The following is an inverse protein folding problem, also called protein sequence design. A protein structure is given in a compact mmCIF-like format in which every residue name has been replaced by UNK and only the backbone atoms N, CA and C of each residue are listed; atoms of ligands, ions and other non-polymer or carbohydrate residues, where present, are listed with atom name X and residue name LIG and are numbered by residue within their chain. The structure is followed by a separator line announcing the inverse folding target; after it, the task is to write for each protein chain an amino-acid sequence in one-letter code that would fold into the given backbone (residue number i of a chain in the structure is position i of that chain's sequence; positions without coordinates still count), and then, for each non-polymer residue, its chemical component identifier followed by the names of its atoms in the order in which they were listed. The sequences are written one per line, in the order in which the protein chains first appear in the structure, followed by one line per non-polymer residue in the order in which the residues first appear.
data_IF_567251541580
#
_entry.id   IF_567251541580
#
_cell.length_a   1.000
_cell.length_b   1.000
_cell.length_c   1.000
_cell.angle_alpha   90.00
_cell.angle_beta   90.00
_cell.angle_gamma   90.00
#
_symmetry.space_group_name_H-M   'P 1'
#
loop_
_entity.id
_entity.type
_entity.pdbx_description
1 polymer ?
#
# COMPACT_ATOMS: atom_id res chain seq x y z
N UNK A 1 36.66 -1.03 2.47
CA UNK A 1 35.64 -1.86 2.32
C UNK A 1 35.62 -1.61 4.17
N UNK A 2 34.66 -1.30 4.61
CA UNK A 2 34.92 -1.62 6.15
C UNK A 2 34.79 -2.73 6.67
N UNK A 3 35.28 -3.22 7.60
CA UNK A 3 35.89 -4.39 8.10
C UNK A 3 34.81 -5.16 9.35
N UNK A 4 33.70 -4.95 8.58
CA UNK A 4 32.28 -5.07 9.94
C UNK A 4 31.16 -5.48 9.05
N UNK A 5 30.85 -5.31 7.52
CA UNK A 5 30.15 -5.49 6.80
C UNK A 5 29.46 -6.75 6.94
N UNK A 6 28.03 -6.72 7.65
CA UNK A 6 27.07 -8.03 8.03
C UNK A 6 25.90 -7.99 6.96
N UNK A 7 25.86 -9.35 6.12
CA UNK A 7 24.21 -9.45 5.30
C UNK A 7 23.99 -10.42 6.03
N UNK A 8 22.28 -10.20 6.02
CA UNK A 8 21.04 -10.53 7.07
C UNK A 8 20.33 -11.12 6.03
N UNK A 9 20.13 -12.54 5.52
CA UNK A 9 18.66 -12.57 4.47
C UNK A 9 17.72 -13.05 5.85
N UNK A 10 16.77 -12.35 5.79
CA UNK A 10 15.75 -12.41 7.23
C UNK A 10 14.22 -13.52 6.36
N UNK A 11 14.36 -14.64 7.33
CA UNK A 11 13.08 -15.64 6.57
C UNK A 11 11.91 -15.56 7.78
N UNK A 12 11.19 -15.67 7.31
CA UNK A 12 9.90 -15.79 8.05
C UNK A 12 10.03 -16.53 9.54
N UNK A 13 10.81 -17.25 10.01
CA UNK A 13 11.44 -18.05 11.02
C UNK A 13 12.04 -16.98 11.46
N UNK A 14 13.17 -16.14 10.85
CA UNK A 14 13.93 -15.49 11.76
C UNK A 14 13.24 -13.95 11.96
N UNK A 15 12.02 -13.61 11.51
CA UNK A 15 11.19 -12.37 11.55
C UNK A 15 10.95 -12.71 13.02
N UNK A 16 10.04 -14.15 13.29
CA UNK A 16 8.91 -14.44 14.08
C UNK A 16 9.58 -14.49 15.57
N UNK A 17 11.03 -15.29 15.46
CA UNK A 17 12.01 -14.96 16.60
C UNK A 17 12.43 -13.63 16.76
N UNK A 18 12.79 -13.08 15.89
CA UNK A 18 13.59 -11.33 16.00
C UNK A 18 11.60 -10.50 16.36
N UNK A 19 10.72 -11.10 16.22
CA UNK A 19 9.86 -9.93 17.25
C UNK A 19 9.65 -10.62 18.54
N UNK A 20 9.62 -11.89 18.99
CA UNK A 20 9.77 -12.42 20.47
C UNK A 20 11.01 -11.83 21.29
N UNK A 21 12.01 -11.63 20.68
CA UNK A 21 13.92 -11.22 21.06
C UNK A 21 13.63 -9.69 20.81
N UNK A 22 12.61 -8.93 19.99
CA UNK A 22 13.09 -7.43 19.76
C UNK A 22 14.49 -7.03 18.85
N UNK A 23 14.41 -7.90 18.33
CA UNK A 23 16.05 -8.22 17.50
C UNK A 23 16.28 -6.39 16.59
N UNK A 24 15.53 -6.51 15.59
CA UNK A 24 15.25 -5.67 14.76
C UNK A 24 14.55 -4.34 14.83
N UNK A 25 14.37 -4.22 16.00
CA UNK A 25 13.45 -2.82 16.57
C UNK A 25 14.75 -2.30 17.83
N UNK A 26 15.72 -2.10 17.45
CA UNK A 26 16.52 -1.61 18.57
C UNK A 26 17.45 -0.28 18.02
N UNK A 27 17.66 0.85 18.66
CA UNK A 27 17.97 2.28 18.11
C UNK A 27 16.63 2.95 16.93
N UNK A 28 17.12 3.77 17.06
CA UNK A 28 16.38 4.92 15.95
C UNK A 28 15.39 5.03 14.57
N UNK A 29 16.22 3.66 14.10
CA UNK A 29 15.87 3.44 12.90
C UNK A 29 15.15 1.70 12.78
N UNK A 30 14.30 1.91 11.96
CA UNK A 30 14.03 0.04 11.57
C UNK A 30 13.48 -0.05 10.68
N UNK A 31 13.55 -1.33 10.23
CA UNK A 31 13.06 -2.10 9.00
C UNK A 31 11.91 -1.83 8.48
N UNK A 32 10.74 -2.26 9.38
CA UNK A 32 9.26 -2.31 9.37
C UNK A 32 9.31 -2.01 10.98
N UNK A 33 7.53 -1.79 11.09
CA UNK A 33 6.68 -1.69 12.49
C UNK A 33 6.63 -3.29 12.19
N UNK A 34 6.88 -2.75 14.25
CA UNK A 34 6.82 -4.55 14.71
C UNK A 34 5.25 -4.71 14.42
N UNK A 35 4.01 -4.04 14.37
CA UNK A 35 2.96 -4.34 14.10
C UNK A 35 3.03 -5.00 12.43
N UNK A 36 3.26 -4.46 11.49
CA UNK A 36 3.53 -5.07 10.47
C UNK A 36 4.37 -5.99 10.12
N UNK A 37 5.28 -6.20 10.65
CA UNK A 37 6.19 -7.86 11.13
C UNK A 37 5.33 -9.04 11.61
N UNK A 38 4.52 -8.41 12.75
CA UNK A 38 3.36 -9.64 13.40
C UNK A 38 2.63 -9.77 12.01
N UNK A 39 2.03 -9.00 11.38
CA UNK A 39 1.09 -8.77 9.80
C UNK A 39 1.70 -10.13 9.02
N UNK A 40 2.59 -9.56 9.15
CA UNK A 40 3.45 -10.58 7.71
C UNK A 40 3.35 -11.98 8.40
N UNK A 41 3.97 -11.98 9.25
CA UNK A 41 4.35 -13.77 9.91
C UNK A 41 3.10 -14.09 10.47
N UNK A 42 1.96 -13.64 10.21
CA UNK A 42 0.80 -14.15 10.37
C UNK A 42 0.14 -14.84 8.92
N UNK A 43 0.99 -14.64 7.90
CA UNK A 43 0.53 -14.69 6.66
C UNK A 43 0.67 -16.38 6.40
N UNK A 44 0.17 -17.45 6.44
CA UNK A 44 -0.25 -18.53 6.12
C UNK A 44 0.55 -18.81 4.62
N UNK A 45 0.36 -18.82 3.80
CA UNK A 45 0.81 -18.65 2.25
C UNK A 45 2.76 -18.84 2.27
N UNK A 46 3.18 -18.01 3.71
CA UNK A 46 4.38 -17.44 3.42
C UNK A 46 5.02 -18.85 4.67
N UNK A 47 6.06 -19.91 3.90
CA UNK A 47 6.35 -20.86 4.92
C UNK A 47 7.59 -20.19 5.73
N UNK A 48 7.89 -20.93 6.85
CA UNK A 48 8.91 -20.93 7.92
C UNK A 48 10.14 -20.35 7.31
N UNK A 49 10.68 -20.78 6.37
CA UNK A 49 12.34 -21.10 5.52
C UNK A 49 11.93 -20.10 4.24
N UNK A 50 10.92 -19.25 3.86
CA UNK A 50 11.18 -18.18 3.10
C UNK A 50 11.59 -17.19 3.79
N UNK A 51 12.42 -16.46 2.42
CA UNK A 51 12.87 -14.73 2.48
C UNK A 51 11.47 -14.00 2.92
N UNK A 52 11.55 -13.01 3.71
CA UNK A 52 10.74 -12.01 4.23
C UNK A 52 11.59 -9.98 3.46
N UNK A 53 12.90 -10.74 3.62
CA UNK A 53 13.85 -9.29 3.13
C UNK A 53 15.15 -9.45 3.72
N UNK A 54 16.03 -8.62 2.88
CA UNK A 54 17.47 -8.60 3.63
C UNK A 54 17.97 -7.28 4.20
N UNK A 55 18.98 -8.11 5.06
CA UNK A 55 19.09 -6.53 5.46
C UNK A 55 20.77 -6.50 5.81
N UNK A 56 21.38 -5.41 5.57
CA UNK A 56 22.90 -4.74 6.04
C UNK A 56 23.34 -3.94 6.99
N UNK A 57 24.11 -4.59 7.77
CA UNK A 57 24.65 -4.09 9.18
C UNK A 57 26.01 -3.47 9.08
N UNK A 58 26.78 -2.44 9.48
CA UNK A 58 27.25 -2.18 9.78
C UNK A 58 28.22 -1.99 11.38
N UNK A 59 28.56 -1.64 12.54
CA UNK A 59 28.96 -1.93 12.79
C UNK A 59 27.75 -1.88 14.16
N UNK A 60 26.58 -3.01 13.82
CA UNK A 60 25.50 -2.87 14.74
C UNK A 60 24.30 -1.89 14.05
N UNK A 61 24.58 -1.36 12.93
CA UNK A 61 23.50 0.13 12.05
C UNK A 61 23.22 -0.20 10.98
N UNK A 62 21.97 -0.47 10.99
CA UNK A 62 21.39 -0.95 9.54
C UNK A 62 21.50 0.08 8.57
N UNK A 63 22.29 -0.07 7.29
CA UNK A 63 22.76 0.49 6.49
C UNK A 63 22.49 -0.28 5.13
N UNK A 64 21.53 -0.85 4.95
CA UNK A 64 20.68 -1.17 3.59
C UNK A 64 19.26 -2.11 4.07
N UNK A 65 18.07 -1.67 3.38
CA UNK A 65 17.66 -2.87 3.86
C UNK A 65 16.03 -2.98 2.14
N UNK A 66 16.06 -4.56 1.98
CA UNK A 66 15.40 -4.91 1.07
C UNK A 66 13.91 -5.78 1.59
N UNK A 67 12.90 -4.54 1.50
CA UNK A 67 11.81 -5.42 1.79
C UNK A 67 11.20 -6.77 0.70
N UNK A 68 11.16 -7.62 0.93
CA UNK A 68 10.43 -8.52 0.47
C UNK A 68 9.05 -9.31 0.88
N UNK A 69 8.45 -9.78 0.25
CA UNK A 69 7.09 -10.14 0.43
C UNK A 69 6.92 -11.60 -0.86
N UNK A 70 6.46 -13.26 0.17
CA UNK A 70 6.18 -13.83 -0.54
C UNK A 70 5.14 -14.25 -0.93
N UNK A 71 4.30 -14.27 -2.42
CA UNK A 71 2.53 -14.41 -2.65
C UNK A 71 3.10 -15.62 -3.82
N UNK A 72 1.72 -15.70 -4.45
CA UNK A 72 1.06 -16.71 -5.33
C UNK A 72 0.16 -15.73 -6.33
N UNK A 73 1.35 -16.48 -7.11
CA UNK A 73 0.41 -15.93 -8.81
C UNK A 73 -0.51 -16.32 -9.76
N UNK A 74 -1.99 -15.73 -9.53
CA UNK A 74 -2.51 -16.59 -10.47
C UNK A 74 -2.74 -17.06 -11.80
N UNK A 75 -2.14 -18.07 -12.30
CA UNK A 75 -1.73 -18.60 -13.17
C UNK A 75 -2.82 -18.93 -14.07
N UNK A 76 -3.96 -19.30 -13.14
CA UNK A 76 -4.94 -20.36 -13.74
C UNK A 76 -5.37 -21.38 -13.87
N UNK A 77 -3.86 -22.10 -13.05
CA UNK A 77 -3.73 -23.36 -13.05
C UNK A 77 -4.39 -24.03 -11.81
N UNK A 78 -4.48 -25.21 -11.87
CA UNK A 78 -4.88 -25.67 -10.36
C UNK A 78 -3.66 -25.32 -8.85
N UNK A 79 -2.56 -25.47 -9.75
CA UNK A 79 -0.92 -24.81 -8.51
C UNK A 79 -0.52 -23.51 -8.59
N UNK A 80 -0.96 -22.34 -7.70
CA UNK A 80 -0.66 -21.00 -7.61
C UNK A 80 1.09 -20.72 -7.86
N UNK A 81 1.59 -20.57 -8.68
CA UNK A 81 3.42 -20.42 -8.49
C UNK A 81 3.62 -19.41 -7.57
N UNK A 82 4.89 -19.58 -7.26
CA UNK A 82 5.44 -18.81 -5.96
C UNK A 82 5.96 -17.45 -6.50
N UNK A 83 5.74 -16.11 -6.07
CA UNK A 83 6.54 -15.18 -6.50
C UNK A 83 6.54 -14.19 -5.43
N UNK A 84 7.65 -13.29 -5.21
CA UNK A 84 7.90 -12.59 -4.22
C UNK A 84 7.65 -10.85 -4.79
N UNK A 85 6.95 -9.93 -4.31
CA UNK A 85 7.05 -8.76 -4.46
C UNK A 85 8.18 -8.20 -3.93
N UNK A 86 9.02 -7.50 -4.30
CA UNK A 86 9.88 -6.33 -3.94
C UNK A 86 9.55 -5.15 -3.87
N UNK A 87 9.31 -4.46 -2.36
CA UNK A 87 8.29 -3.76 -1.86
C UNK A 87 9.19 -2.27 -1.76
N UNK A 88 10.31 -2.62 -0.93
CA UNK A 88 11.30 -1.20 -0.92
C UNK A 88 12.55 -2.24 -0.91
N UNK A 89 13.70 -0.91 -1.38
CA UNK A 89 14.48 -1.13 -1.53
C UNK A 89 15.31 0.01 -1.07
N UNK A 90 15.94 0.17 0.42
CA UNK A 90 16.75 1.60 0.73
C UNK A 90 17.87 1.23 0.58
N UNK A 91 18.95 2.41 1.12
CA UNK A 91 20.15 2.13 1.00
C UNK A 91 20.78 3.55 1.96
N UNK A 92 21.63 3.28 2.81
CA UNK A 92 21.74 4.71 3.72
C UNK A 92 22.40 5.44 2.81
N UNK A 93 22.10 6.60 3.18
CA UNK A 93 22.88 8.16 2.73
C UNK A 93 24.69 8.12 1.75
N UNK A 94 25.11 7.29 3.13
CA UNK A 94 26.47 7.36 2.88
C UNK A 94 27.26 6.31 1.90
N UNK A 95 26.33 5.09 1.57
CA UNK A 95 26.29 4.22 0.98
C UNK A 95 25.41 4.27 -0.91
N UNK A 96 24.88 5.09 -0.94
CA UNK A 96 23.73 5.71 -2.03
C UNK A 96 24.54 5.43 -3.43
N UNK A 97 26.23 6.25 -3.31
CA UNK A 97 27.29 6.08 -4.51
C UNK A 97 28.17 4.89 -4.37
N UNK A 98 27.90 3.72 -3.87
CA UNK A 98 28.33 2.99 -3.32
C UNK A 98 27.96 1.70 -3.78
N UNK A 99 28.71 0.49 -4.44
CA UNK A 99 28.53 -0.96 -5.07
C UNK A 99 27.44 -1.72 -4.01
N UNK A 100 27.28 -1.63 -2.74
CA UNK A 100 26.36 -1.92 -1.69
C UNK A 100 24.78 -2.06 -2.01
N UNK A 101 24.37 -0.60 -2.90
CA UNK A 101 22.67 -1.06 -3.00
C UNK A 101 22.63 -2.29 -4.18
N UNK A 102 23.71 -2.10 -4.99
CA UNK A 102 23.48 -3.30 -6.17
C UNK A 102 23.52 -4.68 -5.62
N UNK A 103 24.80 -5.07 -4.79
CA UNK A 103 25.10 -6.05 -3.56
C UNK A 103 23.83 -6.30 -3.28
N UNK A 104 23.47 -5.81 -2.31
CA UNK A 104 22.68 -5.88 -1.56
C UNK A 104 20.92 -6.64 -2.31
N UNK A 105 20.49 -5.99 -3.47
CA UNK A 105 19.39 -6.06 -4.01
C UNK A 105 19.71 -7.29 -5.57
N UNK A 106 21.09 -7.51 -5.53
CA UNK A 106 21.39 -8.72 -6.22
C UNK A 106 20.76 -10.14 -5.81
N UNK A 107 21.41 -10.19 -4.02
CA UNK A 107 21.37 -11.04 -3.00
C UNK A 107 20.00 -11.60 -2.88
N UNK A 108 19.08 -10.11 -2.64
CA UNK A 108 17.89 -10.33 -2.78
C UNK A 108 17.00 -11.50 -4.01
N UNK A 109 17.76 -10.23 -5.12
CA UNK A 109 16.79 -11.16 -6.33
C UNK A 109 17.83 -12.81 -6.74
N UNK A 110 18.82 -12.70 -5.77
CA UNK A 110 19.04 -14.46 -6.14
C UNK A 110 18.70 -15.48 -5.27
N UNK A 111 18.40 -15.05 -3.69
CA UNK A 111 17.45 -15.47 -2.77
C UNK A 111 15.97 -15.85 -2.81
N UNK A 112 15.23 -15.40 -4.28
CA UNK A 112 14.36 -15.78 -4.27
C UNK A 112 13.61 -16.62 -5.96
N UNK A 113 15.34 -17.06 -6.40
CA UNK A 113 15.36 -17.51 -7.34
C UNK A 113 14.59 -16.75 -8.87
N UNK A 114 14.74 -15.71 -8.84
CA UNK A 114 14.17 -14.37 -9.78
C UNK A 114 12.56 -14.42 -9.59
N UNK A 115 12.11 -15.13 -9.14
CA UNK A 115 10.52 -14.93 -9.18
C UNK A 115 10.02 -13.85 -8.36
N UNK A 116 9.96 -12.53 -9.30
CA UNK A 116 10.41 -11.34 -8.78
C UNK A 116 9.13 -10.42 -9.58
N UNK A 117 8.56 -9.71 -8.55
CA UNK A 117 7.35 -8.52 -8.96
C UNK A 117 7.81 -6.93 -7.87
N UNK A 118 7.67 -6.26 -9.06
CA UNK A 118 7.35 -4.62 -8.59
C UNK A 118 6.26 -4.10 -8.70
N UNK A 119 5.65 -3.41 -8.01
CA UNK A 119 4.70 -2.60 -8.03
C UNK A 119 4.82 -1.74 -8.57
N UNK A 120 5.98 -0.98 -8.10
CA UNK A 120 6.25 -0.06 -8.62
C UNK A 120 7.54 0.63 -7.90
N UNK A 121 8.05 1.38 -8.57
CA UNK A 121 9.87 2.10 -8.19
C UNK A 121 9.95 3.93 -8.21
N UNK A 122 10.57 4.41 -7.75
CA UNK A 122 11.28 5.59 -7.89
C UNK A 122 11.77 5.54 -8.91
N UNK A 123 11.25 7.28 -9.70
CA UNK A 123 12.15 7.96 -10.55
C UNK A 123 13.77 7.35 -10.93
N UNK A 124 13.96 7.75 -9.52
CA UNK A 124 15.47 7.72 -9.40
C UNK A 124 16.19 6.63 -9.55
N UNK A 125 15.83 5.65 -9.97
CA UNK A 125 16.53 4.35 -10.44
C UNK A 125 15.81 3.64 -11.04
N UNK A 126 15.44 4.14 -12.06
CA UNK A 126 14.95 3.97 -13.39
C UNK A 126 16.43 3.28 -14.22
N UNK A 127 17.14 4.07 -14.27
CA UNK A 127 18.56 3.42 -14.89
C UNK A 127 19.28 2.59 -14.61
N UNK A 128 18.97 2.20 -13.15
CA UNK A 128 19.35 0.94 -12.60
C UNK A 128 18.26 0.26 -13.24
N UNK A 129 17.01 -0.16 -13.36
CA UNK A 129 16.39 -1.34 -13.88
C UNK A 129 16.28 -1.68 -15.22
N UNK A 130 16.45 -0.64 -15.89
CA UNK A 130 16.89 -0.46 -17.49
C UNK A 130 18.00 -1.09 -17.32
N UNK A 131 19.41 -1.75 -16.77
CA UNK A 131 20.31 -2.49 -16.93
C UNK A 131 19.97 -3.30 -16.54
N UNK A 132 19.12 -4.16 -15.35
CA UNK A 132 19.04 -5.39 -15.02
C UNK A 132 17.14 -6.10 -16.17
N UNK A 133 17.49 -7.66 -15.98
CA UNK A 133 16.67 -8.18 -16.57
C UNK A 133 15.32 -8.03 -15.85
N UNK A 134 14.96 -6.89 -16.09
CA UNK A 134 13.39 -6.65 -16.01
C UNK A 134 12.86 -6.02 -16.78
N UNK A 135 11.74 -6.52 -16.80
CA UNK A 135 10.75 -6.13 -18.11
C UNK A 135 9.48 -5.25 -17.31
N UNK A 136 9.23 -4.60 -17.86
CA UNK A 136 7.72 -3.72 -17.69
C UNK A 136 6.62 -4.39 -18.21
N UNK A 137 5.95 -4.89 -17.18
CA UNK A 137 5.04 -5.65 -17.08
C UNK A 137 3.52 -5.09 -17.12
N UNK A 138 3.48 -3.96 -16.61
CA UNK A 138 2.04 -2.85 -16.00
C UNK A 138 2.69 -1.56 -16.47
N UNK A 139 1.51 -1.01 -17.07
CA UNK A 139 2.44 0.80 -17.11
C UNK A 139 1.06 1.39 -16.41
N UNK A 140 0.55 2.33 -15.19
CA UNK A 140 -0.74 2.62 -14.74
C UNK A 140 -0.40 3.53 -14.36
N UNK A 141 -1.62 4.79 -14.16
CA UNK A 141 -1.51 6.06 -13.58
C UNK A 141 -1.84 5.81 -11.92
N UNK A 142 -1.04 6.38 -11.25
CA UNK A 142 -0.82 6.59 -9.65
C UNK A 142 -2.00 7.99 -9.84
N UNK A 143 -3.10 8.31 -8.70
CA UNK A 143 -3.85 9.25 -8.59
C UNK A 143 -3.90 10.02 -7.50
N UNK A 144 -3.42 10.59 -7.37
CA UNK A 144 -3.55 11.46 -5.76
C UNK A 144 -4.93 12.92 -6.04
N UNK A 145 -6.02 12.45 -5.46
CA UNK A 145 -7.39 13.63 -5.75
C UNK A 145 -7.19 14.98 -4.26
N UNK A 146 -7.34 15.72 -4.72
CA UNK A 146 -7.33 16.69 -3.69
C UNK A 146 -8.66 17.24 -3.54
N UNK A 147 -9.36 17.45 -2.18
CA UNK A 147 -10.58 17.81 -1.58
C UNK A 147 -9.83 19.53 -0.76
N UNK A 148 -8.46 19.36 -0.90
CA UNK A 148 -8.18 20.36 -0.04
C UNK A 148 -6.82 20.92 -0.68
N UNK A 149 -6.22 22.66 -0.43
CA UNK A 149 -4.75 22.32 -0.71
C UNK A 149 -4.14 21.16 0.03
N UNK A 150 -3.52 20.89 1.13
CA UNK A 150 -3.01 20.24 2.00
C UNK A 150 -1.81 21.20 2.25
N UNK A 151 -1.74 21.44 3.56
CA UNK A 151 -0.53 22.44 3.78
C UNK A 151 0.16 21.29 4.00
N UNK A 152 0.52 20.46 4.96
CA UNK A 152 1.28 19.94 4.68
C UNK A 152 2.21 18.84 3.68
N UNK A 153 1.71 18.90 2.22
CA UNK A 153 1.84 18.39 0.68
C UNK A 153 2.84 19.91 0.11
N UNK A 154 2.00 21.04 0.57
CA UNK A 154 2.40 22.11 -0.21
C UNK A 154 4.10 22.31 1.04
N UNK A 155 4.08 22.69 2.29
CA UNK A 155 5.40 22.95 2.65
C UNK A 155 6.46 21.58 2.98
N UNK A 156 5.81 20.40 2.51
CA UNK A 156 6.88 19.44 1.86
C UNK A 156 7.69 20.17 -0.08
N UNK A 157 7.03 20.37 -0.47
CA UNK A 157 7.46 20.52 -1.70
C UNK A 157 8.21 22.03 -1.84
N UNK A 158 7.86 22.81 -0.68
CA UNK A 158 8.32 24.21 -0.83
C UNK A 158 8.83 24.80 0.37
N UNK A 159 9.38 24.36 1.15
CA UNK A 159 10.28 24.43 2.50
C UNK A 159 10.27 25.55 2.98
N UNK A 160 10.05 27.07 2.19
CA UNK A 160 9.96 28.30 2.62
C UNK A 160 8.43 28.52 3.12
N UNK A 161 7.45 27.89 2.91
CA UNK A 161 5.89 28.33 3.74
C UNK A 161 6.21 28.05 5.11
N UNK A 162 7.09 26.65 5.23
CA UNK A 162 6.78 26.33 6.81
C UNK A 162 6.97 27.62 7.50
N UNK A 163 7.45 28.50 7.41
CA UNK A 163 7.62 29.67 8.25
C UNK A 163 5.67 30.27 8.39
N UNK A 164 5.04 29.97 6.97
CA UNK A 164 3.54 30.59 6.80
C UNK A 164 2.50 29.47 7.69
N UNK A 165 2.76 28.17 8.19
CA UNK A 165 2.26 27.02 8.46
C UNK A 165 0.85 27.41 9.15
N UNK A 166 1.20 28.26 9.80
CA UNK A 166 -0.75 28.60 10.71
C UNK A 166 -1.33 29.03 9.79
N UNK A 167 -0.84 30.21 8.99
CA UNK A 167 -1.72 30.93 7.99
C UNK A 167 -2.10 29.76 6.89
N UNK A 168 -1.22 29.06 6.64
CA UNK A 168 -1.71 27.99 5.50
C UNK A 168 -2.50 27.12 6.23
N UNK A 169 -2.52 26.53 7.40
CA UNK A 169 -3.32 25.44 7.85
C UNK A 169 -4.62 26.23 7.88
N UNK A 170 -4.72 26.98 7.95
CA UNK A 170 -6.14 27.80 8.21
C UNK A 170 -6.67 27.90 6.77
N UNK A 171 -6.16 28.61 6.19
CA UNK A 171 -6.42 28.10 3.86
C UNK A 171 -7.06 27.17 3.77
N UNK A 172 -5.84 26.14 4.50
CA UNK A 172 -6.35 24.57 3.83
C UNK A 172 -7.87 23.99 4.20
N UNK A 173 -8.15 24.56 5.98
CA UNK A 173 -9.06 23.61 6.60
C UNK A 173 -10.15 24.54 6.11
N UNK A 174 -10.30 26.11 5.55
CA UNK A 174 -11.38 26.62 4.85
C UNK A 174 -11.94 25.99 3.74
N UNK A 175 -10.62 26.11 2.76
CA UNK A 175 -10.82 24.91 1.48
C UNK A 175 -11.51 23.84 1.53
N UNK A 176 -11.15 23.02 2.55
CA UNK A 176 -11.09 21.51 2.98
C UNK A 176 -13.09 21.91 3.08
N UNK A 177 -13.34 22.68 3.98
CA UNK A 177 -14.49 22.64 5.04
C UNK A 177 -15.87 23.41 3.50
N UNK A 178 -15.26 24.24 2.91
CA UNK A 178 -16.06 25.08 1.87
C UNK A 178 -16.11 23.53 0.58
N UNK A 179 -15.00 22.63 0.69
CA UNK A 179 -15.41 21.33 -0.56
C UNK A 179 -15.87 20.42 -0.46
N UNK A 180 -16.39 20.38 1.41
CA UNK A 180 -17.16 18.94 2.13
C UNK A 180 -18.42 19.43 1.84
N UNK A 181 -18.77 21.07 2.48
CA UNK A 181 -19.83 21.52 2.28
C UNK A 181 -20.68 21.83 1.15
N UNK A 182 -20.36 21.77 -0.41
CA UNK A 182 -20.60 21.68 -1.79
C UNK A 182 -21.03 19.76 -1.86
N UNK A 183 -19.62 18.74 -1.06
CA UNK A 183 -19.60 17.48 -1.60
C UNK A 183 -20.47 17.07 -0.81
N UNK A 184 -20.81 17.32 0.62
CA UNK A 184 -21.32 16.46 1.47
C UNK A 184 -22.96 16.03 1.31
N UNK A 185 -23.72 16.71 0.77
CA UNK A 185 -25.06 16.73 0.76
C UNK A 185 -25.41 16.09 -0.53
N UNK A 186 -24.66 16.10 -1.64
CA UNK A 186 -24.81 15.32 -2.60
C UNK A 186 -24.53 13.73 -2.67
N UNK A 187 -23.50 13.74 -1.76
CA UNK A 187 -23.19 11.92 -1.04
C UNK A 187 -24.09 12.06 -0.69
N UNK A 188 -24.45 12.37 0.50
CA UNK A 188 -25.66 11.69 1.85
C UNK A 188 -26.98 11.21 0.91
N UNK A 189 -27.10 12.39 0.01
CA UNK A 189 -28.51 12.15 -1.00
C UNK A 189 -28.43 10.98 -1.48
N UNK A 190 -27.70 10.85 -2.12
CA UNK A 190 -27.44 9.27 -2.91
C UNK A 190 -26.67 8.59 -2.23
N UNK A 191 -26.86 8.22 -1.12
CA UNK A 191 -26.12 7.10 -0.34
C UNK A 191 -27.27 6.94 0.73
N UNK A 192 -29.01 7.66 0.53
CA UNK A 192 -29.47 7.49 1.47
C UNK A 192 -30.41 6.43 1.95
N UNK A 193 -30.53 5.15 0.68
CA UNK A 193 -30.84 4.42 0.53
C UNK A 193 -29.71 2.76 0.87
N UNK A 194 -28.68 3.30 1.31
CA UNK A 194 -28.03 2.60 1.39
C UNK A 194 -27.55 2.49 3.17
N UNK A 195 -27.52 1.08 3.36
CA UNK A 195 -26.62 0.73 5.05
C UNK A 195 -25.00 0.16 4.37
N UNK A 196 -24.66 0.75 5.49
CA UNK A 196 -22.95 0.26 5.42
C UNK A 196 -22.73 -0.97 6.51
N UNK A 197 -22.27 -2.18 6.36
CA UNK A 197 -21.94 -3.32 6.89
C UNK A 197 -20.18 -2.85 7.42
N UNK A 198 -19.85 -2.52 8.12
CA UNK A 198 -18.50 -2.43 8.66
C UNK A 198 -18.09 -4.05 9.52
N UNK A 199 -16.88 -4.20 9.02
CA UNK A 199 -16.07 -5.39 9.41
C UNK A 199 -14.69 -5.27 9.23
N UNK A 200 -14.48 -6.38 10.24
CA UNK A 200 -12.56 -6.87 10.40
C UNK A 200 -12.24 -8.12 9.72
N UNK A 201 -13.08 -8.72 9.43
CA UNK A 201 -13.50 -9.90 8.58
C UNK A 201 -14.50 -10.54 7.52
N UNK A 202 -14.08 -10.98 6.60
CA UNK A 202 -14.88 -11.18 5.84
C UNK A 202 -16.09 -12.74 6.25
N UNK A 203 -17.23 -12.39 6.28
CA UNK A 203 -17.94 -13.72 6.24
C UNK A 203 -18.01 -14.74 5.23
N UNK A 204 -18.91 -15.80 5.08
CA UNK A 204 -18.78 -16.65 3.94
C UNK A 204 -19.66 -15.63 2.89
N UNK A 205 -20.86 -14.93 2.97
CA UNK A 205 -21.84 -14.28 2.08
C UNK A 205 -20.76 -12.81 1.27
N UNK A 206 -20.02 -12.77 2.46
CA UNK A 206 -19.04 -11.42 1.46
C UNK A 206 -18.26 -12.25 0.56
N UNK A 207 -17.68 -13.32 1.10
CA UNK A 207 -16.35 -13.92 0.22
C UNK A 207 -16.90 -14.33 -0.97
N UNK A 208 -17.93 -15.00 -0.87
CA UNK A 208 -19.03 -15.20 -1.73
C UNK A 208 -19.64 -14.40 -3.01
N UNK A 209 -19.26 -12.74 -2.60
CA UNK A 209 -19.61 -11.74 -3.32
C UNK A 209 -17.82 -11.18 -3.98
N UNK A 210 -17.17 -11.19 -3.16
CA UNK A 210 -15.77 -10.56 -3.76
C UNK A 210 -14.81 -11.92 -4.58
N UNK A 211 -15.06 -13.21 -4.20
CA UNK A 211 -14.28 -14.38 -5.31
C UNK A 211 -14.50 -14.17 -6.76
N UNK A 212 -15.78 -13.75 -7.21
CA UNK A 212 -15.60 -13.86 -8.69
C UNK A 212 -14.94 -12.83 -9.47
N UNK A 213 -15.18 -11.22 -8.57
CA UNK A 213 -14.61 -10.09 -8.67
C UNK A 213 -13.16 -10.41 -8.46
N UNK A 214 -12.34 -10.58 -7.84
CA UNK A 214 -11.05 -11.25 -8.05
C UNK A 214 -10.27 -12.16 -8.88
N UNK A 215 -11.60 -13.17 -9.36
CA UNK A 215 -10.96 -14.11 -10.20
C UNK A 215 -9.74 -13.94 -11.22
N UNK A 216 -9.47 -12.78 -12.08
CA UNK A 216 -8.77 -11.98 -13.28
C UNK A 216 -7.70 -11.47 -12.49
N UNK A 217 -7.50 -11.74 -10.84
CA UNK A 217 -6.09 -10.61 -10.51
C UNK A 217 -4.95 -11.33 -10.59
N UNK A 218 -4.34 -10.57 -10.64
CA UNK A 218 -2.37 -11.17 -11.21
C UNK A 218 -2.23 -12.04 -10.06
N UNK A 219 -2.14 -11.69 -8.66
CA UNK A 219 -2.43 -12.59 -7.38
C UNK A 219 -3.43 -13.27 -7.02
N UNK A 220 -3.16 -14.82 -6.34
CA UNK A 220 -4.43 -15.84 -6.58
C UNK A 220 -5.38 -15.56 -5.39
N UNK A 221 -6.54 -14.90 -5.13
CA UNK A 221 -6.88 -14.39 -3.70
C UNK A 221 -7.72 -15.97 -3.26
N UNK A 222 -8.01 -15.80 -1.96
CA UNK A 222 -8.64 -16.72 -1.26
C UNK A 222 -9.27 -15.51 0.27
N UNK A 223 -10.31 -16.33 0.83
CA UNK A 223 -10.81 -15.62 1.80
C UNK A 223 -10.12 -15.46 2.91
N UNK A 224 -8.80 -16.38 3.17
CA UNK A 224 -8.13 -15.99 4.71
C UNK A 224 -6.93 -15.04 4.07
N UNK A 225 -6.84 -15.10 2.38
CA UNK A 225 -5.72 -14.03 2.24
C UNK A 225 -6.19 -12.60 2.04
N UNK A 226 -7.47 -12.61 1.51
CA UNK A 226 -8.12 -10.86 1.73
C UNK A 226 -8.51 -10.85 3.15
N UNK A 227 -8.71 -11.43 3.91
CA UNK A 227 -8.66 -11.48 5.49
C UNK A 227 -7.04 -10.74 5.94
N UNK A 228 -6.21 -11.49 5.73
CA UNK A 228 -5.22 -11.22 5.92
C UNK A 228 -4.69 -9.73 5.77
N UNK A 229 -5.08 -9.63 4.82
CA UNK A 229 -4.49 -8.59 3.44
C UNK A 229 -5.29 -7.11 4.49
N UNK A 230 -6.53 -7.21 4.52
CA UNK A 230 -7.58 -6.21 5.37
C UNK A 230 -7.12 -5.99 6.91
N UNK A 231 -6.36 -6.95 7.52
CA UNK A 231 -6.13 -6.67 8.99
C UNK A 231 -5.75 -5.92 9.37
N UNK A 232 -6.30 -5.14 10.23
CA UNK A 232 -5.82 -4.02 11.13
C UNK A 232 -4.32 -3.94 11.86
N UNK A 233 -4.05 -5.22 12.13
CA UNK A 233 -2.93 -5.55 12.61
C UNK A 233 -1.53 -5.03 11.97
N UNK A 234 -2.02 -4.82 10.68
CA UNK A 234 -0.65 -4.21 10.16
C UNK A 234 -0.30 -2.74 10.37
N UNK A 235 -0.93 -2.13 11.37
CA UNK A 235 -1.13 -0.47 11.32
C UNK A 235 -1.00 -0.53 12.91
N UNK A 236 -0.47 0.17 13.56
CA UNK A 236 0.14 1.07 14.77
C UNK A 236 -0.23 2.41 15.17
N UNK A 237 -1.23 3.11 16.20
CA UNK A 237 -1.33 4.52 15.96
C UNK A 237 -0.14 4.81 17.36
N UNK A 238 0.25 5.83 16.90
CA UNK A 238 0.72 6.31 17.79
C UNK A 238 0.48 8.03 18.26
N UNK A 239 -0.32 8.40 18.86
CA UNK A 239 -0.79 9.46 19.01
C UNK A 239 0.23 10.68 19.42
N UNK A 240 1.16 9.99 20.45
CA UNK A 240 2.06 10.81 20.80
C UNK A 240 3.54 10.30 20.15
N UNK A 241 3.90 10.61 19.08
CA UNK A 241 4.69 10.49 18.29
C UNK A 241 6.08 10.25 18.41
N UNK A 242 6.39 11.07 19.47
CA UNK A 242 7.60 12.06 20.02
C UNK A 242 8.49 10.86 21.01
N UNK A 243 7.23 10.28 21.65
CA UNK A 243 7.18 8.80 22.70
C UNK A 243 7.45 7.57 21.89
N UNK A 244 7.45 7.39 20.72
CA UNK A 244 7.20 6.30 19.91
C UNK A 244 9.11 6.38 19.69
N UNK A 245 9.90 4.71 20.31
CA UNK A 245 11.09 4.84 20.38
C UNK A 245 12.13 4.63 19.09
N UNK A 246 10.96 4.55 17.94
CA UNK A 246 12.01 4.29 16.71
C UNK A 246 11.29 5.34 15.79
N UNK A 247 11.78 5.05 14.56
CA UNK A 247 10.98 5.29 12.85
C UNK A 247 11.67 4.08 12.29
N UNK A 248 10.65 3.73 10.98
CA UNK A 248 10.78 2.94 10.37
C UNK A 248 10.61 3.34 9.02
N UNK A 249 11.09 2.27 8.13
CA UNK A 249 11.32 2.79 6.62
C UNK A 249 10.27 2.30 5.99
N UNK A 250 9.51 1.32 7.17
CA UNK A 250 7.84 0.78 6.00
C UNK A 250 7.07 1.83 6.69
N UNK A 251 5.93 2.60 5.71
CA UNK A 251 4.92 2.88 6.26
C UNK A 251 4.18 1.91 7.09
N UNK A 252 3.25 2.24 8.38
CA UNK A 252 2.76 1.06 9.67
C UNK A 252 2.61 2.06 11.01
N UNK A 253 3.38 2.98 11.15
CA UNK A 253 3.11 3.93 11.95
C UNK A 253 2.54 5.51 11.48
N UNK A 254 1.44 5.73 12.98
CA UNK A 254 1.28 7.08 12.62
C UNK A 254 0.33 7.86 13.49
N UNK A 255 0.11 8.97 13.71
CA UNK A 255 -0.56 9.48 14.91
C UNK A 255 -2.04 9.17 14.43
N UNK A 256 -2.13 8.66 13.57
CA UNK A 256 -3.97 8.49 12.82
C UNK A 256 -3.91 7.34 11.68
N UNK A 257 -3.39 6.29 11.83
CA UNK A 257 -3.59 4.97 10.57
C UNK A 257 -4.24 4.50 11.21
N UNK A 258 -5.37 3.20 10.19
CA UNK A 258 -6.20 2.22 10.39
C UNK A 258 -6.83 1.87 9.34
N UNK A 259 -7.18 1.13 8.81
CA UNK A 259 -8.37 0.15 7.63
C UNK A 259 -9.25 -0.02 8.40
N UNK A 260 -10.32 0.80 7.24
CA UNK A 260 -11.54 -0.22 7.21
C UNK A 260 -12.28 -0.98 6.43
N UNK A 261 -12.65 -1.64 6.74
CA UNK A 261 -13.99 -2.41 5.64
C UNK A 261 -15.37 -2.54 5.62
N UNK A 262 -15.48 -2.00 4.78
CA UNK A 262 -17.58 -2.25 4.75
C UNK A 262 -17.80 -3.03 3.52
N UNK A 263 -19.33 -3.59 3.18
CA UNK A 263 -20.20 -4.31 2.54
C UNK A 263 -20.90 -3.23 2.65
N UNK A 264 -21.10 -2.88 0.97
CA UNK A 264 -22.04 -1.45 -0.02
C UNK A 264 -24.05 -2.53 0.33
N UNK A 265 -24.55 -1.95 1.02
CA UNK A 265 -25.69 -2.81 1.40
C UNK A 265 -26.96 -1.88 0.26
N UNK A 266 -27.54 -2.46 -0.23
CA UNK A 266 -28.87 -1.59 -1.09
C UNK A 266 -29.86 -2.60 -0.75
N UNK A 267 -30.93 -2.61 -0.08
CA UNK A 267 -32.00 -3.37 0.77
C UNK A 267 -31.06 -4.80 1.27
N UNK A 268 -31.46 -5.73 0.75
CA UNK A 268 -30.76 -7.24 1.30
C UNK A 268 -29.69 -7.61 0.57
N UNK A 269 -29.13 -6.85 -0.67
CA UNK A 269 -28.34 -7.30 -1.20
C UNK A 269 -26.94 -6.44 -1.42
N UNK A 270 -25.57 -7.15 -1.06
CA UNK A 270 -24.68 -6.46 -1.41
C UNK A 270 -24.25 -6.00 -2.64
N UNK A 271 -24.11 -5.06 -2.87
CA UNK A 271 -23.36 -4.00 -4.38
C UNK A 271 -22.24 -4.12 -4.39
N UNK A 272 -21.12 -3.73 -3.23
CA UNK A 272 -20.11 -3.66 -3.39
C UNK A 272 -19.44 -4.16 -2.09
N UNK A 273 -18.14 -3.79 -2.00
CA UNK A 273 -17.08 -3.48 -1.24
C UNK A 273 -15.80 -3.02 -1.20
N UNK A 274 -15.64 -2.20 -0.15
CA UNK A 274 -14.58 -0.84 -0.02
C UNK A 274 -13.91 -1.63 1.14
N UNK A 275 -12.47 -1.50 0.88
CA UNK A 275 -11.31 -1.39 2.20
C UNK A 275 -10.53 -0.05 1.81
N UNK A 276 -10.24 0.27 2.66
CA UNK A 276 -9.26 1.88 2.66
C UNK A 276 -8.71 2.02 3.67
N UNK A 277 -7.56 2.60 3.58
CA UNK A 277 -6.87 3.29 5.09
C UNK A 277 -6.51 4.84 5.09
N UNK A 278 -6.80 5.16 6.40
CA UNK A 278 -6.70 6.14 6.57
C UNK A 278 -5.32 6.21 7.34
N UNK A 279 -4.50 7.11 6.42
CA UNK A 279 -3.21 7.47 7.37
C UNK A 279 -3.08 9.46 7.37
N UNK A 280 -3.08 9.75 8.36
CA UNK A 280 -3.15 11.22 8.67
C UNK A 280 -4.03 11.97 7.57
N UNK A 281 -3.85 12.97 6.29
CA UNK A 281 -4.60 13.41 5.85
C UNK A 281 -5.04 12.51 4.50
N UNK A 282 -4.51 11.04 4.69
CA UNK A 282 -4.63 10.74 2.81
C UNK A 282 -5.71 9.53 3.78
N UNK A 283 -6.75 9.45 2.41
CA UNK A 283 -7.69 8.29 2.18
C UNK A 283 -7.26 7.29 1.00
N UNK A 284 -6.59 6.18 1.65
CA UNK A 284 -6.17 5.11 0.63
C UNK A 284 -7.20 4.04 0.28
N UNK A 285 -7.52 3.71 -1.07
CA UNK A 285 -8.62 2.98 -1.55
C UNK A 285 -7.39 1.68 -1.31
N UNK A 286 -7.82 0.71 -1.38
CA UNK A 286 -7.39 -0.92 -0.93
C UNK A 286 -7.87 -1.60 -1.91
N UNK A 287 -9.15 -1.86 -1.49
CA UNK A 287 -10.17 -2.32 -2.03
C UNK A 287 -11.81 -1.54 -2.85
N UNK A 288 -11.97 -1.59 -4.09
CA UNK A 288 -13.23 -0.83 -4.99
C UNK A 288 -13.06 -1.97 -5.82
N UNK A 289 -15.00 -2.66 -5.30
CA UNK A 289 -15.23 -4.01 -5.78
C UNK A 289 -16.67 -3.59 -5.96
N UNK A 290 -17.11 -3.89 -7.37
CA UNK A 290 -18.58 -3.44 -7.31
C UNK A 290 -19.51 -4.71 -8.13
N UNK A 291 -20.28 -4.97 -7.95
CA UNK A 291 -21.36 -6.21 -7.89
C UNK A 291 -21.03 -6.46 -9.76
N UNK A 292 -21.75 -5.06 -10.37
CA UNK A 292 -22.26 -4.65 -11.52
C UNK A 292 -22.21 -3.15 -11.88
N UNK A 293 -21.75 -2.97 -13.04
CA UNK A 293 -21.71 -1.64 -13.84
C UNK A 293 -22.82 -0.44 -13.24
N UNK A 294 -23.84 -0.90 -13.42
CA UNK A 294 -25.23 -0.04 -12.74
C UNK A 294 -25.34 0.48 -11.51
N UNK A 295 -24.08 -0.21 -10.50
CA UNK A 295 -23.82 0.07 -9.33
C UNK A 295 -22.78 0.82 -8.88
N UNK A 296 -21.92 0.89 -9.77
CA UNK A 296 -20.87 1.66 -10.17
C UNK A 296 -20.36 3.03 -9.16
N UNK A 297 -21.58 4.00 -9.69
CA UNK A 297 -22.15 5.35 -9.52
C UNK A 297 -22.39 5.38 -8.07
N UNK A 298 -22.88 4.47 -7.37
CA UNK A 298 -23.44 4.62 -6.39
C UNK A 298 -22.93 4.25 -5.19
N UNK A 299 -21.94 3.04 -5.34
CA UNK A 299 -20.71 2.67 -4.78
C UNK A 299 -19.59 3.42 -4.39
N UNK A 300 -19.24 4.66 -5.68
CA UNK A 300 -18.43 5.85 -5.74
C UNK A 300 -19.31 6.64 -4.82
N UNK A 301 -19.79 7.51 -4.31
CA UNK A 301 -20.85 8.11 -3.56
C UNK A 301 -20.78 7.40 -1.59
N UNK A 302 -21.14 6.11 -1.85
CA UNK A 302 -20.73 5.44 -0.79
C UNK A 302 -18.98 5.73 -0.27
N UNK A 303 -18.62 5.46 -1.41
CA UNK A 303 -16.60 5.92 -1.09
C UNK A 303 -16.85 7.68 -0.53
N UNK A 304 -17.20 8.71 -1.12
CA UNK A 304 -17.98 9.39 -1.22
C UNK A 304 -17.21 10.02 0.41
N UNK A 305 -18.76 9.94 0.43
CA UNK A 305 -19.73 9.43 1.97
C UNK A 305 -18.60 9.34 3.27
N UNK A 306 -18.10 7.92 3.08
CA UNK A 306 -17.20 7.64 4.20
C UNK A 306 -15.75 8.62 4.00
N UNK A 307 -15.85 9.26 3.20
CA UNK A 307 -14.10 9.72 2.71
C UNK A 307 -14.74 11.14 3.57
N UNK A 308 -15.68 12.19 3.38
CA UNK A 308 -16.48 13.18 3.63
C UNK A 308 -16.48 13.45 4.62
N UNK A 309 -17.04 12.41 5.52
CA UNK A 309 -17.40 11.75 7.41
C UNK A 309 -16.04 12.11 7.96
N UNK A 310 -15.02 11.35 7.23
CA UNK A 310 -13.51 10.99 8.04
C UNK A 310 -12.79 12.44 7.63
N UNK A 311 -13.28 13.34 7.32
CA UNK A 311 -12.42 14.89 6.90
C UNK A 311 -10.95 14.62 6.36
N UNK A 312 -10.87 13.80 4.94
CA UNK A 312 -9.43 13.56 4.54
C UNK A 312 -9.58 14.52 3.71
N UNK A 313 -8.28 14.63 3.40
CA UNK A 313 -8.02 15.70 2.61
C UNK A 313 -7.95 15.41 1.14
N UNK A 314 -7.25 14.14 0.57
CA UNK A 314 -6.59 13.58 -0.63
C UNK A 314 -7.38 12.39 -0.45
N UNK A 315 -7.59 11.31 -1.52
CA UNK A 315 -7.79 9.95 -1.93
C UNK A 315 -6.55 9.62 -2.58
N UNK A 316 -6.13 8.17 -2.56
CA UNK A 316 -5.66 8.02 -3.32
C UNK A 316 -5.67 6.56 -3.89
N UNK A 317 -5.25 6.45 -5.35
CA UNK A 317 -5.34 5.27 -5.81
C UNK A 317 -4.92 4.97 -7.15
N UNK A 318 -4.70 3.83 -7.18
CA UNK A 318 -4.45 3.35 -8.61
C UNK A 318 -5.50 3.07 -10.02
N UNK A 319 -6.77 2.98 -9.61
CA UNK A 319 -7.47 2.95 -10.06
C UNK A 319 -8.53 3.92 -11.00
N UNK A 320 -7.78 3.83 -12.11
CA UNK A 320 -8.25 5.48 -13.17
C UNK A 320 -9.96 5.62 -13.58
N UNK A 321 -10.35 4.18 -13.42
CA UNK A 321 -11.76 4.37 -13.72
C UNK A 321 -12.39 4.80 -12.25
N UNK A 322 -12.23 4.72 -11.64
CA UNK A 322 -12.38 5.50 -9.99
C UNK A 322 -12.01 6.56 -9.79
N UNK A 323 -10.65 7.15 -10.52
CA UNK A 323 -10.30 8.71 -10.01
C UNK A 323 -11.28 9.50 -10.98
N UNK A 324 -11.39 9.22 -12.68
CA UNK A 324 -12.19 9.49 -13.58
C UNK A 324 -13.82 9.92 -12.88
N UNK A 325 -14.52 8.69 -12.41
CA UNK A 325 -15.55 9.02 -12.24
C UNK A 325 -15.69 9.95 -10.74
N UNK A 326 -14.80 9.74 -9.37
CA UNK A 326 -14.83 10.93 -8.75
C UNK A 326 -14.66 12.11 -9.17
N UNK A 327 -13.77 12.47 -9.70
CA UNK A 327 -13.57 14.06 -10.68
C UNK A 327 -14.48 14.26 -11.34
N UNK A 328 -14.91 13.29 -11.92
CA UNK A 328 -16.54 13.96 -13.15
C UNK A 328 -17.80 13.80 -11.77
N UNK A 329 -17.79 13.51 -10.97
CA UNK A 329 -18.92 13.67 -9.78
C UNK A 329 -18.76 14.66 -8.87
N UNK A 330 -17.62 14.79 -8.50
CA UNK A 330 -17.48 15.65 -7.18
C UNK A 330 -16.38 16.99 -7.20
N UNK A 331 -16.43 18.02 -6.44
CA UNK A 331 -15.64 18.92 -6.55
C UNK A 331 -14.48 18.44 -6.11
N UNK A 332 -13.34 18.84 -6.80
CA UNK A 332 -12.05 18.24 -6.27
C UNK A 332 -11.34 19.69 -6.33
N UNK A 333 -9.95 20.16 -5.67
CA UNK A 333 -9.24 21.12 -5.98
C UNK A 333 -8.36 20.97 -7.24
N UNK A 334 -7.29 19.70 -7.24
CA UNK A 334 -6.57 19.72 -8.17
C UNK A 334 -6.50 17.76 -8.05
N UNK A 335 -6.32 17.35 -9.34
CA UNK A 335 -5.84 15.90 -9.35
C UNK A 335 -4.72 15.41 -9.89
N UNK A 336 -3.11 14.71 -9.12
CA UNK A 336 -2.49 14.98 -9.67
C UNK A 336 -2.12 13.28 -10.13
N UNK A 337 -1.38 13.50 -11.15
CA UNK A 337 -1.12 11.86 -12.07
C UNK A 337 0.39 11.60 -11.96
N UNK A 338 0.68 10.14 -11.93
CA UNK A 338 1.72 10.16 -12.22
C UNK A 338 1.96 8.65 -12.58
N UNK A 339 2.93 8.53 -13.57
CA UNK A 339 2.80 7.33 -14.79
C UNK A 339 3.37 6.05 -13.89
N UNK A 340 2.69 4.53 -13.26
CA UNK A 340 4.18 3.78 -12.32
C UNK A 340 3.77 2.91 -13.02
N UNK A 341 5.24 2.18 -13.45
CA UNK A 341 5.49 0.76 -14.24
C UNK A 341 5.70 -0.18 -13.21
N UNK A 342 5.32 -1.22 -13.21
CA UNK A 342 5.41 -2.60 -12.61
C UNK A 342 6.43 -3.31 -13.64
N UNK A 343 6.80 -4.03 -12.35
CA UNK A 343 8.34 -4.89 -12.96
C UNK A 343 8.10 -6.29 -12.83
N UNK A 344 8.49 -6.98 -13.93
CA UNK A 344 8.58 -8.30 -13.59
C UNK A 344 10.32 -8.76 -13.99
N UNK A 345 11.09 -9.38 -12.88
CA UNK A 345 12.20 -10.60 -13.63
C UNK A 345 12.16 -11.28 -14.83
N UNK A 346 12.98 -11.22 -15.95
CA UNK A 346 12.60 -12.06 -17.00
C UNK A 346 12.13 -13.63 -16.42
N UNK A 347 12.95 -14.01 -15.68
CA UNK A 347 13.22 -15.68 -15.42
C UNK A 347 11.70 -15.49 -14.47
N UNK A 348 11.04 -15.15 -14.37
CA UNK A 348 9.53 -14.82 -13.33
C UNK A 348 8.36 -15.49 -14.11
N UNK A 349 7.86 -17.00 -13.96
CA UNK A 349 6.91 -17.54 -14.80
C UNK A 349 5.65 -16.60 -15.27
N UNK A 350 5.41 -15.54 -15.50
CA UNK A 350 3.83 -14.99 -15.95
C UNK A 350 4.49 -14.67 -17.47
N UNK A 351 2.83 -14.76 -17.34
CA UNK A 351 2.50 -14.23 -18.59
C UNK A 351 2.15 -12.86 -18.87
N UNK A 352 3.04 -12.41 -19.77
CA UNK A 352 3.06 -10.75 -19.44
C UNK A 352 2.60 -9.86 -20.95
N UNK A 353 1.61 -11.09 -21.48
CA UNK A 353 1.09 -10.10 -22.45
C UNK A 353 -0.23 -9.77 -21.96
N UNK A 354 -0.95 -10.86 -20.70
CA UNK A 354 -2.45 -10.62 -20.32
C UNK A 354 -2.14 -10.63 -19.24
N UNK A 355 -1.27 -10.03 -18.24
CA UNK A 355 -1.40 -9.59 -16.69
C UNK A 355 -1.02 -8.04 -16.55
N UNK A 356 -2.44 -7.72 -15.56
CA UNK A 356 -2.91 -6.29 -15.66
C UNK A 356 -2.35 -6.40 -13.90
N UNK A 357 -2.07 -5.35 -13.22
CA UNK A 357 -1.61 -5.15 -12.08
C UNK A 357 -2.55 -4.18 -11.90
N UNK A 358 -3.91 -4.64 -10.43
CA UNK A 358 -4.58 -4.04 -10.57
C UNK A 358 -4.41 -3.19 -9.09
N UNK A 359 -5.12 -2.13 -8.70
CA UNK A 359 -4.63 -1.73 -7.34
C UNK A 359 -4.69 -2.34 -5.59
N UNK A 360 -5.86 -3.41 -5.89
CA UNK A 360 -5.31 -4.61 -4.82
C UNK A 360 -4.39 -5.44 -5.10
N UNK A 361 -3.38 -5.24 -6.22
CA UNK A 361 -2.45 -6.13 -5.96
C UNK A 361 -0.83 -5.61 -5.14
N UNK A 362 -0.34 -6.68 -4.74
CA UNK A 362 1.31 -5.86 -4.02
C UNK A 362 0.91 -5.18 -3.42
N UNK A 363 -0.56 -4.67 -2.88
CA UNK A 363 -0.61 -2.99 -1.93
C UNK A 363 -0.42 -3.47 -0.58
N UNK A 364 0.75 -3.24 -0.12
CA UNK A 364 0.91 -3.49 1.34
C UNK A 364 0.89 -2.36 1.61
N UNK A 365 0.35 -1.74 1.70
CA UNK A 365 0.36 0.33 2.65
C UNK A 365 1.17 -0.26 3.96
#
# INVERSE_FOLDING_TARGET
MSKNLEIVAITKKMLREGIDQNTYWKGDLTPLPKSKALWLVSNTRIKEDEYCGVIGYEDNKMISFVFMFPDLLNNGSNEPSKVYWMISWWVHKEYKDTVLGTYIYNEAVNLTGKQILIKSYAENVTTFYEKQPFTIISSRLRHTIFFSLDASMLIGRFRFLKSFKFILDRVDNTVASCIRLLNGPKARKRTKMLSYDYMNQLDDATWEFIAPLCKDDLIYKTKEYVNWQINAMQYMQTPIATKHPYTSLQTGTSNNIYIHNLKIMKGDQIIGFLSYIINYNEFNVKYFLVKEEEYYDICIDALMDNFIKKKRKFIFTDDTKLSDCITKRYSTIFTHRVTKKGLAHDDTKLDFENSDILNRDGHFY
#
